data_IF_955296901885
#
_entry.id   IF_955296901885
#
_cell.length_a   1.000
_cell.length_b   1.000
_cell.length_c   1.000
_cell.angle_alpha   90.00
_cell.angle_beta   90.00
_cell.angle_gamma   90.00
#
_symmetry.space_group_name_H-M   'P 1'
#
loop_
_entity.id
_entity.type
_entity.pdbx_description
1 polymer ?
#
# COMPACT_ATOMS: atom_id res chain seq x y z
N UNK A 1 -0.60 15.28 -21.14
CA UNK A 1 -1.00 13.72 -21.13
C UNK A 1 0.18 12.23 -21.56
N UNK A 2 0.85 11.91 -22.19
CA UNK A 2 1.67 11.55 -22.06
C UNK A 2 3.08 11.07 -21.48
N UNK A 3 3.17 12.16 -20.78
CA UNK A 3 4.41 12.55 -19.85
C UNK A 3 3.77 11.83 -17.99
N UNK A 4 2.69 10.95 -18.18
CA UNK A 4 1.76 10.26 -17.19
C UNK A 4 2.12 8.75 -17.55
N UNK A 5 3.07 8.45 -18.87
CA UNK A 5 3.02 7.24 -19.09
C UNK A 5 4.15 6.25 -18.41
N UNK A 6 4.43 6.59 -17.53
CA UNK A 6 5.87 5.75 -17.04
C UNK A 6 5.30 5.46 -15.98
N UNK A 7 6.68 4.36 -15.33
CA UNK A 7 6.55 3.71 -14.06
C UNK A 7 5.89 3.97 -12.64
N UNK A 8 4.83 4.05 -11.96
CA UNK A 8 4.35 4.37 -10.89
C UNK A 8 3.67 3.75 -10.06
N UNK A 9 3.28 4.18 -8.81
CA UNK A 9 1.79 3.57 -8.22
C UNK A 9 1.28 4.77 -8.19
N UNK A 10 -0.32 4.18 -8.37
CA UNK A 10 -1.42 5.14 -7.94
C UNK A 10 -2.29 4.68 -6.65
N UNK A 11 -1.81 5.85 -6.20
CA UNK A 11 -2.82 5.75 -3.99
C UNK A 11 -3.65 6.48 -4.15
N UNK A 12 -5.02 5.74 -3.89
CA UNK A 12 -6.16 6.21 -3.68
C UNK A 12 -6.62 7.31 -2.45
N UNK A 13 -7.05 8.42 -2.86
CA UNK A 13 -6.76 9.66 -1.46
C UNK A 13 -7.57 9.64 -0.89
N UNK A 14 -8.76 8.06 -0.66
CA UNK A 14 -9.75 8.66 0.69
C UNK A 14 -10.31 7.12 0.76
N UNK A 15 -10.25 6.37 1.39
CA UNK A 15 -10.01 4.53 1.59
C UNK A 15 -10.16 4.42 3.09
N UNK A 16 -10.70 3.09 3.31
CA UNK A 16 -10.43 2.59 5.04
C UNK A 16 -9.10 2.47 5.53
N UNK A 17 -8.20 2.05 4.51
CA UNK A 17 -6.84 1.31 4.46
C UNK A 17 -6.55 2.03 3.19
N UNK A 18 -4.91 2.26 3.16
CA UNK A 18 -3.95 2.53 1.97
C UNK A 18 -4.61 1.62 0.94
N UNK A 19 -4.64 1.84 -0.03
CA UNK A 19 -5.59 1.39 -1.63
C UNK A 19 -4.53 1.56 -2.53
N UNK A 20 -3.62 1.00 -3.12
CA UNK A 20 -2.68 0.88 -4.26
C UNK A 20 -2.76 0.08 -5.54
N UNK A 21 -2.71 1.17 -6.76
CA UNK A 21 -2.20 0.04 -7.81
C UNK A 21 -0.88 0.15 -8.68
N UNK A 22 -0.07 -0.42 -8.14
CA UNK A 22 0.87 -0.06 -9.29
C UNK A 22 0.83 -0.71 -10.56
N UNK A 23 1.46 0.37 -10.81
CA UNK A 23 1.69 0.17 -12.76
C UNK A 23 3.28 0.33 -13.29
N UNK A 24 3.98 -1.01 -13.20
CA UNK A 24 5.41 -1.04 -13.50
C UNK A 24 5.51 -0.64 -15.33
N UNK A 25 4.49 -1.14 -15.78
CA UNK A 25 4.36 -0.72 -17.52
C UNK A 25 4.16 0.61 -17.34
N UNK A 26 3.99 1.82 -16.48
CA UNK A 26 3.43 2.57 -16.92
C UNK A 26 2.49 3.00 -17.81
N UNK A 27 1.07 1.89 -17.68
CA UNK A 27 0.20 2.36 -18.72
C UNK A 27 -0.93 3.21 -18.52
N UNK A 28 -0.96 3.42 -17.38
CA UNK A 28 -2.24 3.99 -16.14
C UNK A 28 -2.25 5.28 -16.45
N UNK A 29 -3.73 5.70 -16.45
CA UNK A 29 -3.56 7.31 -16.66
C UNK A 29 -5.01 7.24 -15.55
N UNK A 30 -4.69 8.28 -13.99
CA UNK A 30 -5.22 8.61 -13.60
C UNK A 30 -6.66 9.31 -14.02
N UNK A 31 -7.95 8.75 -14.06
CA UNK A 31 -9.25 9.29 -13.88
C UNK A 31 -9.78 10.05 -12.50
N UNK A 32 -9.97 9.42 -11.95
CA UNK A 32 -9.86 9.99 -10.60
C UNK A 32 -9.01 10.86 -9.45
N UNK A 33 -9.72 11.42 -8.33
CA UNK A 33 -8.63 11.92 -7.87
C UNK A 33 -7.48 10.64 -6.65
N UNK A 34 -6.51 10.59 -7.56
CA UNK A 34 -5.31 9.52 -6.81
C UNK A 34 -4.44 10.16 -6.73
N UNK A 35 -3.06 9.89 -6.22
CA UNK A 35 -1.70 10.50 -6.32
C UNK A 35 -1.06 9.29 -7.06
N UNK A 36 0.13 9.92 -7.87
CA UNK A 36 1.07 9.14 -8.95
C UNK A 36 2.03 9.25 -7.16
N UNK A 37 2.70 7.99 -7.10
CA UNK A 37 3.89 8.17 -7.07
C UNK A 37 5.08 7.54 -7.79
N UNK A 38 5.66 8.32 -8.13
CA UNK A 38 6.58 8.19 -9.08
C UNK A 38 8.42 7.61 -8.56
N UNK A 39 8.80 6.72 -8.89
CA UNK A 39 9.88 5.79 -8.38
C UNK A 39 10.65 4.83 -9.32
N UNK A 40 11.95 4.32 -9.44
CA UNK A 40 12.36 3.79 -9.98
C UNK A 40 12.27 2.37 -9.73
N UNK A 41 11.89 1.46 -11.17
CA UNK A 41 10.95 0.67 -11.85
C UNK A 41 11.48 -0.93 -10.43
N UNK A 42 12.70 -0.67 -10.10
CA UNK A 42 13.35 -1.37 -9.02
C UNK A 42 12.66 -1.29 -7.64
N UNK A 43 12.19 -0.20 -7.40
CA UNK A 43 11.47 0.17 -6.35
C UNK A 43 9.98 -0.10 -6.15
N UNK A 44 9.45 -0.25 -7.45
CA UNK A 44 7.50 -0.19 -7.25
C UNK A 44 7.03 -1.37 -6.45
N UNK A 45 8.13 -2.72 -6.31
CA UNK A 45 7.41 -3.92 -5.55
C UNK A 45 7.55 -3.20 -3.83
N UNK A 46 8.55 -2.62 -4.01
CA UNK A 46 8.93 -2.14 -2.26
C UNK A 46 8.46 -1.15 -2.09
N UNK A 47 7.67 -0.48 -2.55
CA UNK A 47 6.71 0.88 -2.22
C UNK A 47 5.58 0.37 -1.93
N UNK A 48 5.47 -0.22 -2.83
CA UNK A 48 4.03 -1.08 -3.02
C UNK A 48 3.32 -2.07 -2.26
N UNK A 49 4.77 -2.68 -1.17
CA UNK A 49 4.45 -3.88 -0.32
C UNK A 49 4.43 -2.71 0.87
N UNK A 50 4.92 -1.97 1.41
CA UNK A 50 5.10 -0.59 2.07
C UNK A 50 3.46 -0.23 2.35
N UNK A 51 3.08 0.49 1.43
CA UNK A 51 1.92 1.34 1.27
C UNK A 51 0.52 0.17 1.44
N UNK A 52 0.64 -0.93 1.21
CA UNK A 52 -0.05 -2.17 1.09
C UNK A 52 -0.62 -2.59 2.20
N UNK A 53 0.60 -2.85 3.29
CA UNK A 53 0.33 -2.78 4.65
C UNK A 53 -0.58 -2.76 5.93
N UNK A 54 -0.62 -3.32 6.66
CA UNK A 54 -1.48 -3.19 7.61
C UNK A 54 -0.71 -2.26 8.76
N UNK A 55 0.75 -2.07 9.06
CA UNK A 55 1.18 -0.99 9.71
C UNK A 55 0.99 0.21 8.97
N UNK A 56 1.48 0.65 7.79
CA UNK A 56 1.67 1.89 7.03
C UNK A 56 0.36 2.61 7.04
N UNK A 57 -1.38 1.35 6.97
CA UNK A 57 -2.56 1.71 6.80
C UNK A 57 -2.58 2.42 8.39
N UNK A 58 -2.27 1.34 9.13
CA UNK A 58 -2.83 2.04 10.79
C UNK A 58 -2.40 2.65 11.17
N UNK A 59 -0.79 3.23 10.83
CA UNK A 59 -0.09 4.83 11.08
C UNK A 59 -0.52 5.52 10.66
N UNK A 60 -1.11 5.42 9.42
CA UNK A 60 -1.46 6.56 8.69
C UNK A 60 -3.01 6.98 9.23
N UNK A 61 -4.00 5.95 9.76
CA UNK A 61 -5.10 6.43 10.37
C UNK A 61 -4.62 7.02 11.49
N UNK A 62 -4.03 6.63 12.66
CA UNK A 62 -3.60 7.27 13.44
C UNK A 62 -2.84 8.53 13.37
N UNK A 63 -2.68 9.18 11.78
CA UNK A 63 -2.47 10.53 11.80
C UNK A 63 -3.32 11.04 11.44
N UNK A 64 -4.14 10.45 10.97
CA UNK A 64 -5.29 11.28 10.52
C UNK A 64 -6.60 11.24 10.98
N UNK A 65 -7.10 10.08 11.83
CA UNK A 65 -8.19 10.16 12.97
C UNK A 65 -8.82 11.23 13.05
N UNK A 66 -9.99 11.61 12.66
CA UNK A 66 -11.07 12.45 12.82
C UNK A 66 -10.91 14.01 12.06
N UNK A 67 -9.68 13.43 10.89
CA UNK A 67 -9.73 14.80 9.45
C UNK A 67 -10.78 14.16 8.61
N UNK A 68 -11.09 13.54 8.39
CA UNK A 68 -11.65 12.97 7.29
C UNK A 68 -13.50 13.03 6.87
N UNK A 69 -13.74 12.85 6.32
CA UNK A 69 -15.84 13.23 6.26
C UNK A 69 -15.94 12.06 7.11
N UNK A 70 -15.31 10.97 7.67
CA UNK A 70 -15.92 9.93 8.29
C UNK A 70 -15.07 9.87 9.12
N UNK A 71 -14.99 9.17 10.75
CA UNK A 71 -14.24 9.13 11.50
C UNK A 71 -13.46 7.40 11.19
N UNK A 72 -13.88 6.95 9.86
CA UNK A 72 -13.57 5.04 9.53
C UNK A 72 -12.32 5.61 8.58
N UNK A 73 -12.10 6.69 7.80
CA UNK A 73 -11.71 6.94 6.53
C UNK A 73 -10.38 7.42 6.75
N UNK A 74 -9.35 7.02 6.05
CA UNK A 74 -8.06 7.75 5.88
C UNK A 74 -8.04 8.78 4.69
N UNK A 75 -7.35 10.17 4.91
CA UNK A 75 -7.54 11.39 3.51
C UNK A 75 -5.98 11.35 3.83
N UNK A 76 -5.19 11.37 2.55
CA UNK A 76 -3.98 11.85 2.35
C UNK A 76 -4.10 12.82 1.76
N UNK A 77 -2.58 14.05 1.55
CA UNK A 77 -2.41 14.82 0.46
C UNK A 77 -1.21 13.77 0.40
N UNK A 78 -0.47 14.48 -1.18
CA UNK A 78 0.79 14.13 -1.72
C UNK A 78 1.89 14.23 -0.22
N UNK A 79 1.81 15.37 0.27
CA UNK A 79 2.85 15.76 0.61
C UNK A 79 2.82 14.79 2.19
N UNK A 80 1.56 14.68 3.23
CA UNK A 80 1.50 13.61 3.96
C UNK A 80 1.65 12.06 3.44
N UNK A 81 1.68 11.45 2.36
CA UNK A 81 2.03 10.35 0.98
C UNK A 81 3.94 10.39 1.13
N UNK A 82 4.44 11.80 0.93
CA UNK A 82 5.85 11.58 0.68
C UNK A 82 6.53 11.70 2.56
N UNK A 83 5.99 11.76 3.70
CA UNK A 83 6.21 11.31 4.87
C UNK A 83 5.83 10.37 5.75
N UNK A 84 5.08 9.61 4.87
CA UNK A 84 4.87 8.64 5.83
C UNK A 84 6.65 7.28 5.74
N UNK A 85 6.79 6.85 7.02
CA UNK A 85 7.70 5.76 7.12
C UNK A 85 7.78 5.26 6.20
N UNK A 86 9.43 4.58 6.09
CA UNK A 86 9.83 3.40 4.62
C UNK A 86 10.59 2.41 5.76
N UNK A 87 10.14 1.18 5.88
CA UNK A 87 10.76 0.54 6.30
C UNK A 87 12.21 0.38 6.63
N UNK A 88 12.74 -0.26 7.15
CA UNK A 88 14.30 0.22 7.28
C UNK A 88 14.93 -1.39 6.36
N UNK A 89 15.92 -1.03 5.74
CA UNK A 89 16.47 -1.95 4.61
C UNK A 89 16.55 -3.12 5.67
N UNK A 90 16.04 -4.60 5.10
CA UNK A 90 15.87 -5.69 5.26
C UNK A 90 15.90 -7.08 4.18
N UNK A 91 15.96 -8.07 4.73
CA UNK A 91 15.26 -8.92 4.38
C UNK A 91 13.71 -9.46 4.10
N UNK A 92 13.04 -8.31 5.60
CA UNK A 92 11.96 -8.63 5.53
C UNK A 92 11.02 -7.99 4.44
N UNK A 93 11.71 -6.74 4.42
CA UNK A 93 11.15 -5.64 3.47
C UNK A 93 11.11 -6.13 1.82
N UNK A 94 12.30 -6.77 1.76
CA UNK A 94 12.79 -7.53 0.12
C UNK A 94 11.53 -8.96 -0.21
N UNK A 95 11.55 -9.75 0.90
CA UNK A 95 10.65 -10.65 1.16
C UNK A 95 9.14 -10.02 1.10
N UNK A 96 8.21 -8.70 1.66
CA UNK A 96 7.58 -8.41 1.10
C UNK A 96 7.61 -7.80 0.11
N UNK A 97 8.00 -7.20 -0.80
CA UNK A 97 8.24 -6.90 -2.20
C UNK A 97 8.12 -8.02 -2.71
N UNK A 98 8.71 -9.10 -2.70
CA UNK A 98 8.42 -10.35 -3.45
C UNK A 98 7.06 -10.70 -3.69
N UNK A 99 6.45 -10.86 -2.21
CA UNK A 99 4.80 -11.22 -1.81
C UNK A 99 4.30 -10.14 -2.43
N UNK A 100 4.27 -8.88 -3.02
CA UNK A 100 3.56 -7.82 -3.06
C UNK A 100 3.56 -8.27 -4.81
N UNK A 101 4.53 -8.63 -5.62
CA UNK A 101 4.85 -8.32 -6.85
C UNK A 101 3.41 -10.11 -7.24
N UNK A 102 3.88 -10.98 -6.00
CA UNK A 102 3.20 -12.04 -6.64
C UNK A 102 1.39 -12.08 -6.42
N UNK A 103 0.90 -11.09 -5.37
CA UNK A 103 -0.56 -10.43 -5.12
C UNK A 103 -0.98 -10.04 -6.46
N UNK A 104 -0.55 -8.72 -6.63
CA UNK A 104 -0.55 -8.01 -7.61
C UNK A 104 -1.16 -8.73 -9.29
N UNK A 105 0.39 -9.67 -9.25
CA UNK A 105 -0.03 -10.34 -10.65
C UNK A 105 -1.12 -11.77 -10.75
N UNK A 106 -1.00 -11.91 -9.57
CA UNK A 106 -2.31 -12.91 -9.07
C UNK A 106 -3.32 -13.23 -9.89
N UNK A 107 -4.29 -13.76 -10.89
CA UNK A 107 -5.37 -13.90 -11.67
C UNK A 107 -6.51 -14.92 -10.11
N UNK A 108 -5.89 -15.61 -9.08
CA UNK A 108 -6.67 -16.38 -8.21
C UNK A 108 -6.94 -15.82 -7.14
N UNK A 109 -7.91 -15.01 -6.38
CA UNK A 109 -8.17 -14.69 -5.48
C UNK A 109 -8.00 -15.16 -3.87
N UNK A 110 -7.72 -16.62 -3.87
CA UNK A 110 -6.98 -17.20 -2.54
C UNK A 110 -5.60 -16.65 -2.70
N UNK A 111 -5.01 -16.90 -4.01
CA UNK A 111 -3.80 -17.11 -3.50
C UNK A 111 -3.09 -15.39 -3.63
N UNK A 112 -3.89 -14.37 -4.19
CA UNK A 112 -3.86 -12.56 -4.20
C UNK A 112 -4.31 -12.47 -2.30
N UNK A 113 -5.14 -13.30 -1.67
CA UNK A 113 -5.14 -12.91 -0.28
C UNK A 113 -4.27 -13.59 0.41
N UNK A 114 -4.11 -14.67 0.39
CA UNK A 114 -2.36 -15.48 1.05
C UNK A 114 -1.02 -14.59 0.77
N UNK A 115 -1.08 -14.21 -0.16
CA UNK A 115 0.47 -13.09 -0.56
C UNK A 115 0.34 -11.88 -0.02
N UNK A 116 -0.77 -11.19 -0.15
CA UNK A 116 -1.04 -9.71 0.58
C UNK A 116 -0.84 -9.91 2.62
N UNK A 117 -1.83 -11.22 2.92
CA UNK A 117 -1.36 -11.26 4.19
C UNK A 117 0.76 -11.32 4.41
N UNK A 118 0.80 -12.21 3.70
CA UNK A 118 2.34 -12.61 3.75
C UNK A 118 3.51 -11.54 3.68
N UNK A 119 2.84 -10.67 3.16
CA UNK A 119 3.48 -8.92 2.76
C UNK A 119 3.07 -8.56 3.83
N UNK A 120 2.22 -8.04 4.29
CA UNK A 120 1.76 -7.23 5.45
C UNK A 120 2.43 -7.48 6.47
N UNK A 121 2.89 -9.32 6.97
CA UNK A 121 3.36 -9.59 7.46
C UNK A 121 5.18 -8.96 7.87
N UNK A 122 5.18 -9.57 6.77
CA UNK A 122 6.96 -9.46 6.37
C UNK A 122 6.96 -7.73 6.57
N UNK A 123 5.86 -6.67 5.99
CA UNK A 123 6.62 -5.20 6.79
C UNK A 123 5.84 -5.04 8.12
N UNK A 124 5.08 -5.38 9.03
CA UNK A 124 5.17 -5.22 10.36
C UNK A 124 6.48 -5.73 11.18
N UNK A 125 6.80 -7.13 10.66
CA UNK A 125 8.29 -7.52 10.80
C UNK A 125 9.37 -6.57 10.95
N UNK A 126 9.31 -6.07 9.45
CA UNK A 126 10.66 -4.97 8.94
C UNK A 126 10.60 -3.73 10.31
N UNK A 127 9.01 -3.26 10.12
CA UNK A 127 9.18 -2.04 11.47
C UNK A 127 9.24 -2.20 12.70
N UNK A 128 9.27 -3.86 13.24
CA UNK A 128 9.27 -4.60 14.84
C UNK A 128 8.07 -3.91 15.48
N UNK A 129 7.05 -3.55 14.81
CA UNK A 129 5.35 -3.63 15.27
C UNK A 129 4.76 -4.96 15.45
N UNK A 130 4.37 -4.72 16.59
CA UNK A 130 3.12 -5.73 17.01
C UNK A 130 2.16 -6.55 16.00
N UNK A 131 2.07 -7.08 15.14
CA UNK A 131 1.04 -7.47 14.00
C UNK A 131 -0.38 -7.70 14.44
N UNK A 132 -0.45 -8.54 15.21
CA UNK A 132 -1.67 -9.16 15.70
C UNK A 132 -2.98 -8.45 15.47
N UNK A 133 -2.86 -7.24 16.39
CA UNK A 133 -3.94 -6.52 16.50
C UNK A 133 -4.03 -5.71 14.85
N UNK A 134 -3.08 -5.52 14.17
CA UNK A 134 -3.31 -4.20 13.00
C UNK A 134 -3.21 -5.31 11.94
N UNK A 135 -2.85 -6.19 11.63
CA UNK A 135 -3.37 -7.58 10.99
C UNK A 135 -4.54 -7.57 10.97
N UNK A 136 -5.45 -8.36 12.07
CA UNK A 136 -7.09 -8.17 12.51
C UNK A 136 -7.33 -7.08 11.89
N UNK A 137 -7.54 -5.47 12.47
CA UNK A 137 -7.92 -4.40 12.01
C UNK A 137 -8.25 -4.38 10.63
N UNK A 138 -7.07 -4.34 10.22
CA UNK A 138 -6.85 -4.20 8.33
C UNK A 138 -7.30 -4.97 7.64
N UNK A 139 -7.37 -6.35 8.07
CA UNK A 139 -8.15 -7.07 7.31
C UNK A 139 -9.60 -7.17 6.88
N UNK A 140 -10.37 -6.83 8.06
CA UNK A 140 -12.02 -6.47 8.60
C UNK A 140 -12.07 -4.77 7.65
N UNK A 141 -10.98 -3.86 6.94
CA UNK A 141 -11.28 -2.94 6.29
C UNK A 141 -10.86 -3.09 4.56
N UNK A 142 -10.43 -4.27 4.83
CA UNK A 142 -10.18 -4.38 3.24
C UNK A 142 -11.24 -4.36 2.10
N UNK A 143 -10.91 -4.03 1.20
CA UNK A 143 -12.19 -3.93 0.13
C UNK A 143 -12.53 -5.17 -0.12
N UNK A 144 -13.86 -5.76 -0.88
CA UNK A 144 -14.26 -6.76 -0.95
C UNK A 144 -13.55 -7.29 -2.55
N UNK A 145 -13.28 -6.39 -3.33
CA UNK A 145 -12.32 -6.90 -4.46
C UNK A 145 -10.84 -7.17 -4.14
N UNK A 146 -10.48 -7.18 -3.26
CA UNK A 146 -8.32 -7.49 -2.21
C UNK A 146 -9.04 -8.37 -1.67
#
# INVERSE_FOLDING_TARGET
MQDRLKPKILLATQTKVLEVLPDPEGQLIPSTPTISIECDLEEIWKITSALSSAAISAFAFSKVAGSALSSDTIKLSAKQVNALPLPPISDYWEQASQYAREAFSSKFEDVKRNKMKEMSHKISLAYDCDYNLLEEWWFKRLPKWR
#
